data_IF_866171419421
#
_entry.id   IF_866171419421
#
_cell.length_a   1.000
_cell.length_b   1.000
_cell.length_c   1.000
_cell.angle_alpha   90.00
_cell.angle_beta   90.00
_cell.angle_gamma   90.00
#
_symmetry.space_group_name_H-M   'P 1'
#
loop_
_entity.id
_entity.type
_entity.pdbx_description
1 polymer ?
#
# COMPACT_ATOMS: atom_id res chain seq x y z
N UNK A 1 -3.62 7.56 -32.99
CA UNK A 1 -3.06 8.84 -32.30
C UNK A 1 -3.80 9.63 -30.88
N UNK A 2 -3.28 9.73 -29.61
CA UNK A 2 -4.08 10.00 -28.51
C UNK A 2 -4.63 11.41 -29.26
N UNK A 3 -6.11 11.56 -28.95
CA UNK A 3 -6.82 12.75 -28.73
C UNK A 3 -5.98 14.23 -28.18
N UNK A 4 -6.22 15.08 -28.47
CA UNK A 4 -5.71 16.41 -27.73
C UNK A 4 -7.11 16.99 -27.12
N UNK A 5 -6.90 16.73 -25.33
CA UNK A 5 -7.58 17.88 -25.12
C UNK A 5 -7.47 17.16 -23.42
N UNK A 6 -8.44 17.85 -22.28
CA UNK A 6 -8.45 17.75 -21.07
C UNK A 6 -9.25 17.03 -21.26
N UNK A 7 -9.56 15.12 -20.83
CA UNK A 7 -10.40 14.62 -20.09
C UNK A 7 -10.94 14.81 -18.70
N UNK A 8 -12.22 14.76 -18.50
CA UNK A 8 -12.57 14.68 -17.06
C UNK A 8 -13.00 12.88 -16.86
N UNK A 9 -12.80 12.22 -15.83
CA UNK A 9 -13.23 11.12 -16.06
C UNK A 9 -14.53 10.88 -15.74
N UNK A 10 -15.54 10.00 -16.43
CA UNK A 10 -16.79 10.02 -16.68
C UNK A 10 -16.98 8.47 -15.89
N UNK A 11 -17.71 8.52 -15.32
CA UNK A 11 -18.10 7.13 -14.47
C UNK A 11 -19.44 6.55 -15.48
N UNK A 12 -19.33 5.02 -15.83
CA UNK A 12 -19.68 4.17 -16.89
C UNK A 12 -20.19 2.99 -15.71
N UNK A 13 -21.10 1.87 -15.65
CA UNK A 13 -21.70 1.18 -15.51
C UNK A 13 -21.10 -0.08 -16.65
N UNK A 14 -20.37 -0.62 -16.02
CA UNK A 14 -20.35 -2.14 -16.81
C UNK A 14 -21.45 -3.00 -17.06
N UNK A 15 -22.08 -3.25 -17.98
CA UNK A 15 -23.50 -4.01 -18.15
C UNK A 15 -22.80 -5.51 -18.58
N UNK A 16 -21.67 -5.67 -18.94
CA UNK A 16 -21.28 -7.68 -19.11
C UNK A 16 -19.77 -6.86 -19.75
N UNK A 17 -19.17 -7.86 -18.97
CA UNK A 17 -17.53 -8.60 -18.56
C UNK A 17 -17.47 -10.09 -19.46
N UNK A 18 -16.87 -10.54 -20.15
CA UNK A 18 -16.20 -11.78 -20.80
C UNK A 18 -15.16 -11.75 -21.15
N UNK A 19 -14.45 -12.94 -21.02
CA UNK A 19 -13.51 -12.95 -20.81
C UNK A 19 -12.59 -14.56 -21.57
N UNK A 20 -11.87 -14.37 -22.45
CA UNK A 20 -11.05 -15.32 -22.75
C UNK A 20 -9.16 -15.72 -23.34
N UNK A 21 -8.62 -16.69 -23.15
CA UNK A 21 -7.68 -16.50 -22.71
C UNK A 21 -6.21 -15.76 -23.77
N UNK A 22 -7.27 -15.12 -24.79
CA UNK A 22 -6.68 -14.03 -26.22
C UNK A 22 -7.68 -12.98 -26.00
N UNK A 23 -8.75 -13.07 -25.51
CA UNK A 23 -9.82 -11.74 -25.79
C UNK A 23 -10.76 -11.43 -24.47
N UNK A 24 -11.03 -10.11 -24.16
CA UNK A 24 -11.88 -9.81 -23.23
C UNK A 24 -13.03 -8.68 -23.66
N UNK A 25 -14.21 -9.06 -23.58
CA UNK A 25 -15.09 -8.08 -24.22
C UNK A 25 -15.97 -7.58 -23.06
N UNK A 26 -16.11 -6.29 -22.63
CA UNK A 26 -16.62 -5.21 -21.97
C UNK A 26 -17.66 -4.30 -22.71
N UNK A 27 -18.66 -4.60 -21.97
CA UNK A 27 -19.54 -3.72 -22.47
C UNK A 27 -20.42 -2.94 -21.31
N UNK A 28 -20.38 -1.56 -21.32
CA UNK A 28 -20.61 -0.44 -20.92
C UNK A 28 -21.36 0.49 -21.54
N UNK A 29 -21.95 1.49 -20.64
CA UNK A 29 -22.76 2.80 -20.93
C UNK A 29 -22.09 3.76 -20.95
N UNK A 30 -22.12 4.45 -21.54
CA UNK A 30 -21.42 5.88 -21.87
C UNK A 30 -22.30 7.29 -21.93
N UNK A 31 -22.20 7.91 -21.16
CA UNK A 31 -23.17 9.02 -20.68
C UNK A 31 -23.25 10.19 -22.23
N UNK A 32 -22.46 9.83 -23.13
CA UNK A 32 -22.59 10.94 -24.11
C UNK A 32 -21.98 9.89 -25.62
N UNK A 33 -22.13 10.46 -26.52
CA UNK A 33 -21.96 9.78 -28.38
C UNK A 33 -20.64 10.39 -28.04
N UNK A 34 -20.18 11.67 -27.56
CA UNK A 34 -18.92 12.24 -28.27
C UNK A 34 -17.65 11.66 -27.23
N UNK A 35 -18.11 11.03 -26.36
CA UNK A 35 -17.37 10.10 -25.52
C UNK A 35 -15.71 9.49 -25.76
N UNK A 36 -14.70 9.61 -25.69
CA UNK A 36 -13.39 8.44 -25.51
C UNK A 36 -13.59 7.60 -24.78
N UNK A 37 -13.01 6.40 -24.72
CA UNK A 37 -12.80 5.58 -23.74
C UNK A 37 -11.53 5.16 -24.09
N UNK A 38 -11.08 5.14 -22.55
CA UNK A 38 -9.75 5.15 -21.90
C UNK A 38 -9.72 3.68 -21.33
N UNK A 39 -8.96 2.82 -22.08
CA UNK A 39 -8.33 1.34 -20.95
C UNK A 39 -7.02 1.45 -20.58
N UNK A 40 -7.18 0.94 -19.48
CA UNK A 40 -5.87 1.10 -19.12
C UNK A 40 -5.73 -0.95 -19.18
N UNK A 41 -4.22 -1.43 -19.47
CA UNK A 41 -3.96 -2.82 -19.31
C UNK A 41 -2.65 -3.13 -18.95
N UNK A 42 -2.54 -3.44 -18.14
CA UNK A 42 -1.07 -3.51 -17.81
C UNK A 42 -0.76 -5.27 -18.55
N UNK A 43 0.49 -5.17 -18.91
CA UNK A 43 0.97 -5.82 -20.02
C UNK A 43 2.77 -6.44 -19.56
N UNK A 44 2.48 -7.87 -18.89
CA UNK A 44 3.13 -8.50 -17.77
C UNK A 44 4.51 -8.60 -18.66
N UNK A 45 4.33 -9.11 -19.71
CA UNK A 45 5.66 -9.07 -20.75
C UNK A 45 6.44 -8.12 -20.58
N UNK A 46 5.80 -6.46 -20.76
CA UNK A 46 6.46 -5.36 -20.84
C UNK A 46 6.70 -4.96 -19.27
N UNK A 47 6.04 -5.35 -18.31
CA UNK A 47 6.35 -4.68 -17.09
C UNK A 47 6.17 -3.13 -17.08
N UNK A 48 4.57 -2.59 -17.74
CA UNK A 48 4.30 -1.51 -17.71
C UNK A 48 2.97 -1.09 -18.53
N UNK A 49 2.13 -0.38 -18.02
CA UNK A 49 0.76 0.17 -18.21
C UNK A 49 0.24 0.28 -19.67
N UNK A 50 -0.37 -0.40 -20.45
CA UNK A 50 -0.68 0.73 -21.70
C UNK A 50 -1.60 1.36 -21.81
N UNK A 51 -1.51 2.26 -22.65
CA UNK A 51 -3.25 2.94 -22.77
C UNK A 51 -3.70 2.93 -23.70
N UNK A 52 -4.60 2.44 -24.07
CA UNK A 52 -5.77 2.48 -25.62
C UNK A 52 -6.70 3.31 -25.32
N UNK A 53 -6.73 4.03 -26.76
CA UNK A 53 -7.77 4.66 -26.68
C UNK A 53 -9.04 4.74 -27.91
N UNK A 54 -10.16 4.74 -27.54
CA UNK A 54 -11.08 3.92 -28.28
C UNK A 54 -12.11 5.68 -28.57
N UNK A 55 -12.76 5.15 -29.67
CA UNK A 55 -13.79 5.90 -30.19
C UNK A 55 -15.09 5.33 -30.31
N UNK A 56 -16.32 6.03 -29.47
CA UNK A 56 -16.94 4.95 -29.64
C UNK A 56 -17.85 4.83 -31.37
N UNK A 57 -18.17 3.50 -31.47
CA UNK A 57 -19.21 3.97 -32.76
C UNK A 57 -20.66 4.07 -32.21
N UNK A 58 -21.32 4.86 -32.24
CA UNK A 58 -22.51 5.37 -31.90
C UNK A 58 -23.52 4.99 -33.08
N UNK A 59 -23.05 3.94 -34.03
CA UNK A 59 -24.31 3.78 -35.10
C UNK A 59 -24.60 2.86 -34.94
N UNK A 60 -24.38 1.92 -33.62
CA UNK A 60 -25.19 0.53 -32.96
C UNK A 60 -25.64 1.44 -31.86
N UNK A 61 -26.01 2.54 -31.16
CA UNK A 61 -26.78 2.90 -30.06
C UNK A 61 -28.46 2.86 -30.03
N UNK A 62 -28.55 1.41 -29.22
CA UNK A 62 -30.12 1.52 -29.28
C UNK A 62 -30.78 2.73 -28.23
N UNK A 63 -31.72 3.59 -28.70
CA UNK A 63 -32.14 4.86 -27.89
C UNK A 63 -32.79 4.27 -26.38
N UNK A 64 -32.48 3.90 -25.64
CA UNK A 64 -32.96 3.32 -24.13
C UNK A 64 -33.65 5.04 -23.79
N UNK A 65 -34.47 5.29 -24.01
CA UNK A 65 -35.66 6.23 -22.60
C UNK A 65 -35.25 5.69 -21.35
N UNK A 66 -34.28 6.17 -20.91
CA UNK A 66 -34.21 5.69 -18.95
C UNK A 66 -33.82 7.21 -18.82
N UNK A 67 -34.94 7.77 -18.00
CA UNK A 67 -35.23 8.99 -17.07
C UNK A 67 -33.96 8.70 -16.41
N UNK A 68 -33.06 9.64 -16.55
CA UNK A 68 -31.61 9.81 -15.73
C UNK A 68 -32.14 10.56 -14.21
N UNK A 69 -31.95 9.82 -13.32
CA UNK A 69 -32.14 10.52 -12.30
C UNK A 69 -30.81 11.03 -12.01
N UNK A 70 -31.14 12.46 -11.22
CA UNK A 70 -30.02 13.36 -11.44
C UNK A 70 -29.50 12.25 -9.92
N UNK A 71 -28.48 12.02 -9.88
CA UNK A 71 -27.66 11.15 -8.51
C UNK A 71 -26.94 12.53 -8.24
N UNK A 72 -26.85 13.55 -7.49
CA UNK A 72 -26.48 14.64 -6.87
C UNK A 72 -25.21 13.96 -6.53
N UNK A 73 -24.14 14.44 -7.80
CA UNK A 73 -22.86 14.57 -7.40
C UNK A 73 -22.11 14.51 -6.38
N UNK A 74 -21.95 13.55 -5.26
CA UNK A 74 -21.28 14.31 -3.44
C UNK A 74 -19.80 13.91 -4.07
N UNK A 75 -19.88 15.75 -3.59
CA UNK A 75 -17.95 16.00 -3.97
C UNK A 75 -17.33 15.09 -3.31
N UNK A 76 -16.54 14.03 -3.43
CA UNK A 76 -15.85 13.17 -3.09
C UNK A 76 -15.33 13.92 -1.55
N UNK A 77 -15.39 13.45 -0.83
CA UNK A 77 -15.12 14.10 0.82
C UNK A 77 -13.16 14.22 0.68
N UNK A 78 -13.06 14.72 0.12
CA UNK A 78 -11.67 15.02 0.38
C UNK A 78 -10.99 14.46 1.65
N UNK A 79 -9.83 13.14 1.65
CA UNK A 79 -9.73 12.67 2.87
C UNK A 79 -8.17 13.23 3.02
N UNK A 80 -8.01 12.48 4.09
CA UNK A 80 -6.03 13.12 4.99
C UNK A 80 -5.68 12.83 3.93
N UNK A 81 -5.67 11.85 3.37
CA UNK A 81 -4.69 11.18 2.39
C UNK A 81 -4.21 12.11 1.06
N UNK A 82 -5.17 12.71 0.85
CA UNK A 82 -5.16 13.35 -0.85
C UNK A 82 -4.69 14.67 -0.62
N UNK A 83 -4.43 15.09 0.43
CA UNK A 83 -3.65 16.43 0.48
C UNK A 83 -2.11 16.58 -0.13
N UNK A 84 -1.84 15.47 -0.21
CA UNK A 84 -0.10 14.92 -0.25
C UNK A 84 0.20 15.24 -1.52
N UNK A 85 0.65 16.12 -2.33
CA UNK A 85 1.11 16.39 -3.74
C UNK A 85 2.04 15.57 -4.69
N UNK A 86 3.08 14.77 -3.75
CA UNK A 86 4.19 13.94 -3.98
C UNK A 86 3.76 12.61 -4.62
N UNK A 87 2.55 12.02 -3.83
CA UNK A 87 2.27 10.71 -4.53
C UNK A 87 1.28 11.17 -5.49
N UNK A 88 1.21 11.76 -5.96
CA UNK A 88 -0.04 11.78 -7.06
C UNK A 88 0.02 10.67 -8.60
N UNK A 89 1.42 10.51 -8.60
CA UNK A 89 2.20 9.51 -9.78
C UNK A 89 2.69 8.32 -9.36
N UNK A 90 2.93 8.15 -7.49
CA UNK A 90 4.25 7.38 -6.92
C UNK A 90 2.87 5.96 -6.83
N UNK A 91 3.43 4.76 -7.00
CA UNK A 91 3.03 3.57 -7.18
C UNK A 91 2.22 2.91 -5.28
N UNK A 92 2.85 3.62 -4.62
CA UNK A 92 2.09 3.44 -3.39
C UNK A 92 1.25 4.53 -3.04
N UNK A 93 0.63 5.24 -3.96
CA UNK A 93 -0.24 6.28 -3.78
C UNK A 93 -1.52 5.86 -2.90
N UNK A 94 -2.19 4.75 -3.19
CA UNK A 94 -3.26 4.35 -2.68
C UNK A 94 -3.49 3.92 -1.50
N UNK A 95 -1.95 2.89 -1.22
CA UNK A 95 -2.04 2.59 0.26
C UNK A 95 -1.35 3.40 1.09
N UNK A 96 -0.65 4.74 0.48
CA UNK A 96 -0.89 5.92 1.51
C UNK A 96 -1.57 6.95 1.54
N UNK A 97 -2.90 6.62 1.40
CA UNK A 97 -4.17 7.24 1.50
C UNK A 97 -4.70 6.46 2.49
N UNK A 98 -4.55 5.07 2.14
CA UNK A 98 -5.33 4.18 3.38
C UNK A 98 -4.94 4.33 4.49
N UNK A 99 -3.48 4.38 4.40
CA UNK A 99 -2.31 4.08 5.71
C UNK A 99 -2.53 5.84 6.84
N UNK A 100 -2.82 6.68 5.92
CA UNK A 100 -3.11 8.02 6.52
C UNK A 100 -4.55 8.46 7.03
N UNK A 101 -4.95 8.12 6.26
CA UNK A 101 -7.14 8.02 6.68
C UNK A 101 -7.55 6.95 8.09
N UNK A 102 -6.33 6.10 8.38
CA UNK A 102 -6.10 5.03 9.49
C UNK A 102 -5.58 6.10 10.21
N UNK A 103 -5.14 7.47 10.02
CA UNK A 103 -4.45 7.92 11.43
C UNK A 103 -2.67 7.42 11.64
N UNK A 104 -2.58 6.41 10.66
CA UNK A 104 -1.26 5.21 11.04
C UNK A 104 -0.30 6.48 10.67
N UNK A 105 -0.10 6.95 9.56
CA UNK A 105 0.97 7.78 9.27
C UNK A 105 0.23 9.06 9.05
N UNK A 106 1.44 9.76 9.19
CA UNK A 106 1.45 11.70 9.35
C UNK A 106 2.32 12.22 7.66
N UNK A 107 2.27 12.73 7.12
CA UNK A 107 2.91 13.71 5.93
C UNK A 107 4.06 13.94 7.04
N UNK A 108 5.23 14.38 6.20
CA UNK A 108 6.48 15.12 6.59
C UNK A 108 6.47 16.81 6.69
N UNK A 109 5.45 17.11 6.20
CA UNK A 109 4.39 18.60 5.94
C UNK A 109 3.18 18.42 5.94
N UNK A 110 2.40 19.54 5.88
CA UNK A 110 1.00 19.93 5.54
C UNK A 110 0.69 19.29 3.99
N UNK A 111 1.58 18.64 2.98
CA UNK A 111 1.36 18.79 1.66
C UNK A 111 2.40 17.66 1.07
N UNK A 112 3.50 16.81 1.95
CA UNK A 112 3.83 16.22 1.72
C UNK A 112 3.94 15.24 2.09
N UNK A 113 4.49 13.48 1.68
CA UNK A 113 4.31 12.35 2.06
C UNK A 113 5.69 12.06 2.45
N UNK A 114 6.57 12.01 1.79
CA UNK A 114 7.92 12.19 1.13
C UNK A 114 7.97 10.44 0.86
N UNK A 115 7.49 10.06 0.40
CA UNK A 115 7.40 8.40 -0.25
C UNK A 115 8.78 7.71 -0.29
N UNK A 116 9.39 7.98 -0.92
CA UNK A 116 10.79 7.70 -0.78
C UNK A 116 11.56 8.04 0.38
N UNK A 117 11.57 8.83 0.87
CA UNK A 117 12.38 8.78 1.93
C UNK A 117 12.31 7.42 2.69
N UNK A 118 13.58 6.96 3.59
CA UNK A 118 13.79 5.68 4.41
C UNK A 118 12.85 5.91 5.73
N UNK A 119 12.40 4.49 6.29
CA UNK A 119 11.94 5.04 7.34
C UNK A 119 12.64 4.28 8.35
N UNK A 120 12.87 4.87 9.71
CA UNK A 120 13.94 4.74 10.66
C UNK A 120 12.96 3.39 11.35
N UNK A 121 13.53 2.76 12.60
CA UNK A 121 13.02 1.69 13.58
C UNK A 121 12.16 2.57 14.15
N UNK A 122 12.71 3.03 15.04
CA UNK A 122 11.79 3.89 15.63
C UNK A 122 10.27 4.52 15.14
N UNK A 123 9.81 4.62 14.03
CA UNK A 123 8.94 6.08 13.14
C UNK A 123 8.12 3.92 12.94
N UNK A 124 8.82 2.96 12.76
CA UNK A 124 7.80 1.52 12.23
C UNK A 124 6.89 1.49 13.31
N UNK A 125 8.19 0.86 14.40
CA UNK A 125 6.96 0.65 15.53
C UNK A 125 6.34 1.57 16.43
N UNK A 126 6.15 2.99 16.08
CA UNK A 126 4.73 4.22 16.22
C UNK A 126 4.03 3.42 15.26
N UNK A 127 4.16 3.05 13.99
CA UNK A 127 3.00 2.71 13.16
C UNK A 127 2.39 1.37 13.43
N UNK A 128 3.52 0.64 13.99
CA UNK A 128 2.37 -0.95 14.58
C UNK A 128 1.94 -0.55 15.93
N UNK A 129 2.56 0.36 16.78
CA UNK A 129 1.72 0.40 17.67
C UNK A 129 0.29 1.10 17.47
N UNK A 130 0.26 2.33 16.35
CA UNK A 130 -1.03 3.17 16.16
C UNK A 130 -1.91 1.96 15.55
N UNK A 131 -1.36 0.78 14.72
CA UNK A 131 -2.26 0.10 14.27
C UNK A 131 -2.77 -0.91 15.13
N UNK A 132 -2.22 -1.34 16.62
CA UNK A 132 -2.59 -2.11 17.36
C UNK A 132 -3.57 -1.60 17.72
N UNK A 133 -4.01 -0.44 17.80
CA UNK A 133 -5.59 0.82 18.73
C UNK A 133 -5.08 -0.11 20.12
N UNK A 134 -4.11 -0.25 20.73
CA UNK A 134 -3.35 0.13 22.05
C UNK A 134 -3.28 1.21 22.79
N UNK A 135 -3.96 1.43 23.83
CA UNK A 135 -3.81 2.69 24.81
C UNK A 135 -2.14 2.03 24.88
N UNK A 136 -1.05 2.85 24.44
CA UNK A 136 0.62 2.34 24.53
C UNK A 136 1.00 3.30 25.44
N UNK A 137 1.58 3.31 26.62
CA UNK A 137 2.61 4.15 27.78
C UNK A 137 3.44 3.13 28.29
N UNK A 138 4.74 3.29 28.31
CA UNK A 138 5.93 2.76 29.18
C UNK A 138 6.81 3.83 29.03
N UNK A 139 8.29 3.19 29.64
CA UNK A 139 9.69 3.56 29.14
C UNK A 139 10.33 2.62 28.32
N UNK A 140 10.93 2.71 27.56
CA UNK A 140 12.06 1.96 26.79
C UNK A 140 13.26 1.42 27.69
N UNK A 141 13.72 0.44 27.76
CA UNK A 141 14.81 0.03 28.67
C UNK A 141 16.34 0.48 27.90
N UNK A 142 16.24 0.61 26.47
CA UNK A 142 17.49 0.77 25.38
C UNK A 142 18.10 1.95 25.98
N UNK A 143 18.96 2.05 26.43
CA UNK A 143 20.37 3.05 26.75
C UNK A 143 20.01 4.42 25.63
N UNK A 144 20.14 4.14 24.54
CA UNK A 144 19.99 4.68 23.24
C UNK A 144 18.70 5.37 22.95
N UNK A 145 17.61 5.09 23.63
CA UNK A 145 16.14 5.70 23.28
C UNK A 145 15.56 6.32 24.25
N UNK A 146 15.85 8.14 24.10
CA UNK A 146 15.39 8.95 24.77
C UNK A 146 13.87 8.85 25.23
N UNK A 147 13.63 8.65 26.74
CA UNK A 147 12.32 8.36 26.92
C UNK A 147 11.08 9.34 26.94
N UNK A 148 11.86 11.13 26.21
CA UNK A 148 10.89 12.34 26.06
C UNK A 148 9.97 11.81 24.56
N UNK A 149 11.08 11.21 23.82
CA UNK A 149 10.49 11.15 22.29
C UNK A 149 9.75 10.57 22.30
N UNK A 150 8.39 10.94 20.88
CA UNK A 150 7.82 10.09 20.46
C UNK A 150 7.36 8.85 20.43
N UNK A 151 8.24 7.86 19.90
CA UNK A 151 8.19 6.59 19.57
C UNK A 151 9.01 5.90 21.09
N UNK A 152 9.24 6.50 21.95
CA UNK A 152 9.61 5.39 23.37
C UNK A 152 8.79 4.70 23.60
N UNK A 153 7.90 4.95 24.01
CA UNK A 153 6.55 4.22 24.57
C UNK A 153 6.18 3.32 23.66
N UNK A 154 6.47 3.13 21.98
CA UNK A 154 5.93 2.10 21.11
C UNK A 154 7.31 1.53 21.24
N UNK A 155 8.11 1.47 21.25
CA UNK A 155 9.42 0.92 21.53
C UNK A 155 9.47 -0.36 22.86
N UNK A 156 8.82 0.63 23.92
CA UNK A 156 8.80 -0.36 25.32
C UNK A 156 7.78 -1.35 25.14
N UNK A 157 6.71 -1.04 24.16
CA UNK A 157 5.28 -1.84 24.20
C UNK A 157 5.63 -2.80 23.39
N UNK A 158 6.79 -2.53 22.09
CA UNK A 158 6.55 -3.43 20.83
C UNK A 158 7.96 -5.05 21.72
N UNK A 159 8.93 -4.72 21.98
CA UNK A 159 9.70 -4.88 23.04
C UNK A 159 9.22 -5.92 23.77
N UNK A 160 8.59 -5.38 25.19
CA UNK A 160 8.01 -6.04 26.35
C UNK A 160 6.78 -7.17 25.09
N UNK A 161 5.94 -6.94 24.10
CA UNK A 161 5.82 -8.22 23.56
C UNK A 161 6.06 -9.01 22.49
N UNK A 162 7.41 -8.74 22.36
CA UNK A 162 8.13 -9.89 21.34
C UNK A 162 8.00 -9.34 20.35
N UNK A 163 7.65 -8.50 19.80
CA UNK A 163 6.81 -7.64 18.50
C UNK A 163 8.69 -7.41 17.92
N UNK A 164 9.56 -6.41 18.76
CA UNK A 164 10.96 -5.88 17.87
C UNK A 164 11.70 -6.34 19.31
N UNK A 165 13.34 -6.68 18.54
CA UNK A 165 14.34 -7.17 19.54
C UNK A 165 15.28 -5.68 19.63
N UNK A 166 16.16 -5.22 20.42
CA UNK A 166 17.31 -4.14 20.17
C UNK A 166 17.85 -4.98 19.25
N UNK A 167 19.16 -3.92 19.02
CA UNK A 167 20.15 -4.31 17.91
C UNK A 167 20.98 -5.35 18.99
N UNK A 168 21.05 -4.63 20.26
CA UNK A 168 22.03 -5.49 21.14
C UNK A 168 21.31 -5.58 22.37
N UNK A 169 21.68 -6.15 23.75
CA UNK A 169 20.52 -5.76 24.78
C UNK A 169 20.43 -5.20 25.59
N UNK A 170 20.98 -3.92 25.21
CA UNK A 170 21.21 -2.57 25.84
C UNK A 170 20.93 -1.50 24.63
N UNK A 171 20.59 -1.95 23.49
CA UNK A 171 20.78 -0.99 21.93
C UNK A 171 19.46 -1.11 21.25
N UNK A 172 18.30 0.14 20.72
CA UNK A 172 17.34 -0.01 19.91
C UNK A 172 18.11 0.22 18.67
N UNK A 173 18.55 1.43 18.48
CA UNK A 173 18.68 2.23 17.09
C UNK A 173 17.55 2.48 16.81
N UNK A 174 17.20 3.35 17.22
CA UNK A 174 15.65 3.88 16.99
C UNK A 174 15.39 4.88 15.19
N UNK A 175 17.16 5.43 15.35
CA UNK A 175 16.98 6.57 14.05
C UNK A 175 17.67 5.93 13.05
N UNK A 176 18.23 4.45 12.99
CA UNK A 176 18.60 4.00 11.91
C UNK A 176 17.51 3.29 11.18
N UNK A 177 17.47 4.00 9.43
CA UNK A 177 16.71 3.04 8.97
C UNK A 177 16.17 1.41 8.74
N UNK A 178 14.97 1.35 9.12
CA UNK A 178 14.39 -0.38 9.25
C UNK A 178 14.82 -0.53 7.55
N UNK A 179 15.40 -1.90 7.51
CA UNK A 179 15.83 -2.70 6.75
C UNK A 179 14.38 -3.85 5.90
N UNK A 180 13.85 -3.48 4.44
CA UNK A 180 12.69 -4.13 3.79
C UNK A 180 12.70 -6.17 5.14
N UNK A 181 13.95 -6.75 4.75
CA UNK A 181 13.74 -8.00 5.15
C UNK A 181 13.55 -7.73 6.71
N UNK A 182 14.11 -6.62 7.77
CA UNK A 182 13.48 -6.70 9.05
C UNK A 182 11.82 -5.77 9.46
N UNK A 183 11.40 -5.07 8.66
CA UNK A 183 9.97 -4.96 8.58
C UNK A 183 9.25 -6.09 8.13
N UNK A 184 9.07 -7.02 7.29
CA UNK A 184 8.85 -8.03 7.13
C UNK A 184 8.81 -8.94 8.18
N UNK A 185 9.88 -9.28 8.74
CA UNK A 185 9.76 -9.69 10.16
C UNK A 185 9.52 -9.29 11.22
N UNK A 186 9.59 -7.96 11.57
CA UNK A 186 8.64 -6.99 12.53
C UNK A 186 7.22 -7.66 12.18
N UNK A 187 6.62 -7.57 11.17
CA UNK A 187 5.33 -7.81 10.71
C UNK A 187 4.48 -9.00 10.96
N UNK A 188 5.36 -9.97 10.82
CA UNK A 188 5.30 -11.50 11.46
C UNK A 188 5.25 -11.91 12.94
N UNK A 189 6.18 -11.04 13.23
CA UNK A 189 5.85 -11.40 14.65
C UNK A 189 4.71 -10.17 15.29
N UNK A 190 4.22 -9.14 14.72
CA UNK A 190 3.30 -8.77 15.19
C UNK A 190 2.04 -9.27 14.64
N UNK A 191 1.69 -10.23 13.53
CA UNK A 191 0.48 -11.25 13.11
C UNK A 191 0.54 -12.39 14.43
N UNK A 192 2.10 -12.51 15.07
CA UNK A 192 1.84 -13.70 16.03
C UNK A 192 1.47 -12.91 17.15
N UNK A 193 1.51 -11.55 17.69
CA UNK A 193 1.02 -11.08 18.85
C UNK A 193 -0.27 -10.55 18.82
N UNK A 194 -0.65 -10.28 17.75
CA UNK A 194 -2.58 -10.78 17.70
C UNK A 194 -3.09 -11.96 17.35
N UNK A 195 -2.13 -13.08 17.39
CA UNK A 195 -2.91 -14.20 17.05
C UNK A 195 -3.75 -14.36 15.79
N UNK A 196 -2.62 -13.58 14.87
CA UNK A 196 -3.42 -13.63 13.01
C UNK A 196 -2.38 -15.18 12.87
N UNK A 197 -3.15 -15.75 12.42
CA UNK A 197 -2.81 -16.70 10.76
C UNK A 197 -2.92 -16.05 9.48
N UNK A 198 -1.09 -16.30 9.20
CA UNK A 198 -0.72 -16.03 7.75
C UNK A 198 -0.91 -16.85 7.25
N UNK A 199 -2.16 -16.82 6.31
CA UNK A 199 -2.61 -17.65 5.33
C UNK A 199 -1.22 -17.81 4.03
N UNK A 200 -1.48 -18.92 3.56
CA UNK A 200 -0.53 -18.96 2.54
C UNK A 200 -1.62 -18.40 1.01
N UNK A 201 -1.05 -17.73 0.13
CA UNK A 201 -1.59 -16.79 -0.88
C UNK A 201 -0.81 -17.38 -2.39
N UNK A 202 -0.45 -18.33 -2.05
CA UNK A 202 0.54 -19.24 -3.17
C UNK A 202 1.63 -17.58 -3.94
N UNK A 203 2.21 -16.90 -3.07
CA UNK A 203 3.60 -16.45 -3.73
C UNK A 203 4.50 -16.32 -3.19
N UNK A 204 5.53 -17.08 -3.65
CA UNK A 204 6.76 -17.19 -3.19
C UNK A 204 7.77 -15.82 -3.34
N UNK A 205 8.54 -15.26 -2.17
CA UNK A 205 9.34 -14.77 -2.48
C UNK A 205 10.44 -14.93 -3.63
N UNK A 206 11.08 -13.85 -3.92
CA UNK A 206 12.53 -14.49 -4.29
C UNK A 206 13.39 -14.07 -3.36
N UNK A 207 14.45 -14.93 -2.85
CA UNK A 207 15.45 -14.73 -1.79
C UNK A 207 16.92 -14.85 -1.92
N UNK A 208 16.90 -14.59 -3.38
CA UNK A 208 18.30 -14.55 -3.60
C UNK A 208 19.15 -13.04 -2.68
N UNK A 209 18.60 -12.18 -2.12
CA UNK A 209 18.94 -10.94 -1.93
C UNK A 209 18.42 -10.49 -0.40
N UNK A 210 18.55 -11.41 0.16
CA UNK A 210 17.83 -11.84 1.95
C UNK A 210 18.80 -12.30 2.88
N UNK A 211 19.29 -11.57 3.79
CA UNK A 211 19.84 -12.16 4.88
C UNK A 211 19.52 -14.29 5.43
N UNK A 212 20.75 -14.66 6.07
CA UNK A 212 20.04 -16.10 6.00
C UNK A 212 18.84 -16.04 7.19
N UNK A 213 18.74 -15.40 8.13
CA UNK A 213 18.81 -15.11 9.54
C UNK A 213 16.97 -14.61 9.05
N UNK A 214 16.79 -13.92 8.34
CA UNK A 214 15.59 -13.44 7.49
C UNK A 214 15.01 -14.14 6.26
N UNK A 215 15.48 -15.25 6.11
CA UNK A 215 14.77 -15.88 5.35
C UNK A 215 13.40 -16.49 5.15
N UNK A 216 13.43 -17.01 6.39
CA UNK A 216 11.81 -17.92 6.77
C UNK A 216 10.98 -17.06 7.16
N UNK A 217 10.74 -15.60 7.80
CA UNK A 217 9.60 -14.61 8.08
C UNK A 217 9.96 -13.69 6.45
N UNK A 218 10.61 -13.51 5.42
CA UNK A 218 10.58 -13.28 4.24
C UNK A 218 9.58 -13.78 3.56
N UNK A 219 9.84 -14.60 3.59
CA UNK A 219 8.74 -15.97 2.82
C UNK A 219 7.58 -16.25 3.41
N UNK A 220 7.60 -15.99 4.84
CA UNK A 220 6.32 -16.05 5.31
C UNK A 220 5.24 -14.66 4.76
N UNK A 221 6.03 -13.59 5.13
CA UNK A 221 5.47 -12.49 4.48
C UNK A 221 4.90 -12.46 3.35
N UNK A 222 5.79 -12.74 2.26
CA UNK A 222 5.54 -13.08 0.95
C UNK A 222 4.19 -13.89 0.47
N UNK A 223 4.19 -15.23 1.52
CA UNK A 223 3.09 -15.59 0.98
C UNK A 223 1.95 -15.48 1.65
N UNK A 224 2.13 -14.54 2.46
CA UNK A 224 1.21 -13.95 3.04
C UNK A 224 0.65 -12.50 2.39
N UNK A 225 1.33 -12.19 1.69
CA UNK A 225 0.49 -11.03 0.98
C UNK A 225 1.07 -9.94 0.99
N UNK A 226 2.03 -9.67 2.40
CA UNK A 226 2.21 -9.06 3.05
C UNK A 226 2.86 -7.85 2.25
N UNK A 227 4.55 -8.60 1.78
CA UNK A 227 5.26 -7.25 1.24
C UNK A 227 4.76 -8.59 -0.80
N UNK A 228 4.53 -7.38 -1.52
CA UNK A 228 4.18 -7.44 -2.79
C UNK A 228 4.86 -7.18 -4.33
N UNK A 229 5.27 -5.90 -3.62
CA UNK A 229 6.39 -5.01 -4.90
C UNK A 229 7.72 -5.88 -4.76
N UNK A 230 8.14 -5.99 -3.47
CA UNK A 230 9.52 -6.80 -3.20
C UNK A 230 9.51 -8.45 -3.51
N UNK A 231 8.34 -8.89 -4.10
CA UNK A 231 8.30 -10.31 -4.94
C UNK A 231 8.74 -10.49 -6.26
N UNK A 232 9.50 -9.26 -6.93
CA UNK A 232 10.25 -9.25 -7.74
C UNK A 232 11.60 -10.12 -7.73
N UNK A 233 12.09 -11.00 -8.86
CA UNK A 233 13.15 -10.99 -9.07
C UNK A 233 14.34 -9.79 -9.09
N UNK A 234 15.62 -10.55 -7.79
CA UNK A 234 16.38 -8.99 -7.38
C UNK A 234 15.98 -7.65 -6.74
N UNK A 235 15.00 -7.85 -5.95
CA UNK A 235 14.94 -6.89 -5.01
C UNK A 235 15.86 -7.34 -3.89
N UNK A 236 16.41 -6.06 -3.48
CA UNK A 236 17.42 -6.20 -2.06
C UNK A 236 16.79 -5.85 -0.91
N UNK A 237 16.31 -6.99 -0.11
CA UNK A 237 15.51 -6.82 0.76
C UNK A 237 16.63 -6.39 1.90
N UNK A 238 17.77 -6.17 1.99
CA UNK A 238 18.69 -5.81 3.18
C UNK A 238 18.72 -4.50 2.72
N UNK A 239 18.03 -3.47 1.82
CA UNK A 239 17.99 -2.39 1.14
C UNK A 239 17.10 -1.45 2.54
N UNK A 240 17.15 -0.31 3.04
CA UNK A 240 16.21 0.61 3.62
C UNK A 240 15.06 0.38 3.06
N UNK A 241 13.82 0.16 3.77
CA UNK A 241 12.47 0.23 3.51
C UNK A 241 12.47 1.74 3.93
N UNK A 242 12.07 2.35 2.30
CA UNK A 242 10.79 3.59 2.63
C UNK A 242 9.53 3.57 2.58
N UNK A 243 9.33 4.64 3.07
CA UNK A 243 7.86 5.14 3.65
C UNK A 243 6.85 4.40 3.00
N UNK A 244 6.89 4.70 1.53
CA UNK A 244 6.02 4.08 0.56
C UNK A 244 6.09 2.46 0.56
N UNK A 245 7.37 1.74 0.74
CA UNK A 245 7.47 0.39 1.43
C UNK A 245 6.73 0.22 2.20
N UNK A 246 6.93 0.89 3.23
CA UNK A 246 5.67 0.01 4.50
C UNK A 246 5.03 0.85 4.93
N UNK A 247 4.16 1.92 4.16
CA UNK A 247 2.87 1.57 3.95
C UNK A 247 2.37 1.34 2.73
N UNK A 248 2.84 0.34 1.73
CA UNK A 248 2.27 -0.73 0.86
C UNK A 248 2.40 -2.04 1.97
N UNK A 249 2.87 -2.20 2.91
CA UNK A 249 3.11 -3.67 3.84
C UNK A 249 2.01 -3.35 4.71
N UNK A 250 1.55 -2.43 5.74
CA UNK A 250 1.07 -2.00 6.25
C UNK A 250 -0.83 -2.02 5.91
N UNK A 251 -0.77 -1.80 4.55
CA UNK A 251 -1.70 -1.37 3.87
C UNK A 251 -2.37 -2.97 3.57
N UNK A 252 -1.33 -3.43 3.30
CA UNK A 252 -1.53 -5.37 2.63
C UNK A 252 -1.96 -5.89 3.99
N UNK A 253 -1.20 -5.66 5.03
CA UNK A 253 -1.58 -6.57 5.89
C UNK A 253 -2.97 -6.55 6.69
N UNK A 254 -3.49 -5.08 6.98
CA UNK A 254 -4.84 -4.10 6.73
C UNK A 254 -5.92 -4.88 5.88
N UNK A 255 -5.85 -5.32 5.23
CA UNK A 255 -6.47 -5.52 3.81
C UNK A 255 -6.86 -7.01 3.99
N UNK A 256 -5.75 -7.82 4.24
CA UNK A 256 -5.67 -8.92 4.47
C UNK A 256 -6.26 -9.82 5.77
N UNK A 257 -5.59 -8.97 6.66
CA UNK A 257 -5.85 -9.77 8.25
C UNK A 257 -6.89 -8.57 8.98
N UNK A 258 -6.81 -7.36 8.74
CA UNK A 258 -7.40 -6.21 9.64
C UNK A 258 -8.61 -6.85 9.78
N UNK A 259 -9.31 -6.94 10.79
CA UNK A 259 -10.94 -6.95 11.02
C UNK A 259 -11.71 -5.33 11.26
#
# INVERSE_FOLDING_TARGET
>A
ESPKGKYNEVKYNVLKESSSTDSADIQFELPSTDAYVQTKMYVVPMGRDVCFYWKCDTSKAESSNGKLEEEKVTEKEQTAGDKFTDITNHWASDAIKAVVNKGLFSGTSEVTFSPDKEMTRGMFVTVLGRLSGENISGTATFTDVDNSVYYAPYIAWANKNGIVNGVSSTSFSPDTPVTCEQAAIILVKYAQYKNISLENKSISPSTTCVSEWAKENVIKAGKAGIITKQNTNGYDYTSPATRGDVASMINNFMTYYGK
#
